data_IF_094057157786
#
_entry.id   IF_094057157786
#
_cell.length_a   1.000
_cell.length_b   1.000
_cell.length_c   1.000
_cell.angle_alpha   90.00
_cell.angle_beta   90.00
_cell.angle_gamma   90.00
#
_symmetry.space_group_name_H-M   'P 1'
#
loop_
_entity.id
_entity.type
_entity.pdbx_description
1 polymer ?
#
# COMPACT_ATOMS: atom_id res chain seq x y z
N UNK A 1 21.58 -1.04 -20.52
CA UNK A 1 21.63 -1.78 -19.01
C UNK A 1 20.49 -1.53 -18.48
N UNK A 2 19.31 -2.05 -18.00
CA UNK A 2 18.33 -1.48 -17.19
C UNK A 2 19.00 -1.25 -15.32
N UNK A 3 18.73 -0.64 -14.72
CA UNK A 3 18.79 -0.09 -13.45
C UNK A 3 17.13 -0.47 -12.70
N UNK A 4 17.64 -0.87 -11.43
CA UNK A 4 16.70 -0.89 -10.66
C UNK A 4 16.33 0.41 -9.55
N UNK A 5 15.29 1.05 -9.70
CA UNK A 5 14.95 2.22 -9.55
C UNK A 5 13.73 2.10 -8.29
N UNK A 6 13.49 0.99 -8.03
CA UNK A 6 12.64 0.61 -6.41
C UNK A 6 12.64 -0.68 -6.71
N UNK A 7 12.10 -0.79 -4.81
CA UNK A 7 12.18 -2.38 -4.93
C UNK A 7 11.19 -2.05 -3.14
N UNK A 8 10.20 -3.28 -3.12
CA UNK A 8 9.81 -3.56 -2.09
C UNK A 8 9.63 -5.09 -1.43
N UNK A 9 9.78 -5.30 -0.31
CA UNK A 9 9.04 -6.53 0.72
C UNK A 9 7.24 -6.14 1.09
N UNK A 10 6.90 -6.85 0.70
CA UNK A 10 5.55 -7.19 1.44
C UNK A 10 5.16 -7.87 2.41
N UNK A 11 4.59 -7.77 3.68
CA UNK A 11 4.07 -8.65 4.60
C UNK A 11 2.63 -9.21 3.82
N UNK A 12 2.20 -10.56 4.68
CA UNK A 12 0.87 -11.49 4.40
C UNK A 12 -0.31 -10.45 4.53
N UNK A 13 -0.53 -9.15 4.70
CA UNK A 13 -1.19 -8.18 4.76
C UNK A 13 -1.35 -6.60 4.29
N UNK A 14 -0.02 -6.51 3.41
CA UNK A 14 0.10 -5.46 3.04
C UNK A 14 0.81 -4.77 3.38
N UNK A 15 1.12 -4.75 4.60
CA UNK A 15 2.19 -3.76 4.75
C UNK A 15 3.46 -3.95 4.14
N UNK A 16 4.16 -2.69 3.70
CA UNK A 16 5.46 -2.68 2.99
C UNK A 16 6.45 -1.65 3.61
N UNK A 17 7.85 -2.65 3.89
CA UNK A 17 8.94 -2.12 3.65
C UNK A 17 9.64 -2.08 2.08
N UNK A 18 9.78 -0.60 1.92
CA UNK A 18 9.89 0.08 0.90
C UNK A 18 11.71 0.24 1.03
N UNK A 19 12.51 -0.37 0.02
CA UNK A 19 13.98 -0.40 0.26
C UNK A 19 14.77 0.82 0.33
N UNK A 20 15.60 1.22 0.99
CA UNK A 20 16.42 2.30 0.98
C UNK A 20 17.08 3.09 -0.03
N UNK A 21 16.37 2.55 -1.49
CA UNK A 21 17.37 3.21 -2.62
C UNK A 21 16.07 3.71 -3.52
N UNK A 22 14.90 3.45 -3.18
CA UNK A 22 13.93 4.60 -3.67
C UNK A 22 14.06 6.25 -3.64
N UNK A 23 14.82 6.00 -5.06
CA UNK A 23 14.93 7.93 -5.62
C UNK A 23 13.53 8.25 -6.36
N UNK A 24 12.30 7.50 -5.93
CA UNK A 24 11.22 8.23 -6.44
C UNK A 24 10.60 7.32 -5.48
N UNK A 25 9.12 8.07 -5.46
CA UNK A 25 7.88 6.92 -4.43
C UNK A 25 6.74 6.66 -4.99
N UNK A 26 6.77 5.48 -5.02
CA UNK A 26 5.61 4.27 -5.84
C UNK A 26 4.42 4.37 -4.90
N UNK A 27 3.49 4.89 -5.10
CA UNK A 27 2.31 4.76 -4.36
C UNK A 27 1.65 3.89 -4.40
N UNK A 28 1.93 3.01 -5.73
CA UNK A 28 0.77 1.82 -5.54
C UNK A 28 1.04 0.68 -4.27
N UNK A 29 0.29 -0.26 -4.28
CA UNK A 29 0.27 -1.19 -3.17
C UNK A 29 0.02 -2.67 -3.67
N UNK A 30 0.06 -3.49 -2.68
CA UNK A 30 -0.47 -4.68 -2.69
C UNK A 30 -1.91 -4.59 -3.04
N UNK A 31 -2.44 -5.38 -3.50
CA UNK A 31 -4.00 -5.98 -4.39
C UNK A 31 -4.33 -4.31 -5.20
N UNK A 32 -3.65 -3.60 -5.38
CA UNK A 32 -3.53 -2.07 -6.53
C UNK A 32 -4.35 -1.02 -5.73
N UNK A 33 -3.84 -0.95 -4.30
CA UNK A 33 -4.64 -0.24 -3.53
C UNK A 33 -3.88 0.95 -3.99
N UNK A 34 -4.27 2.69 -3.40
CA UNK A 34 -3.22 3.67 -3.35
C UNK A 34 -2.60 3.64 -1.63
N UNK A 35 -1.32 4.17 -2.04
CA UNK A 35 -0.53 4.42 -0.25
C UNK A 35 -0.72 6.05 -0.26
N UNK A 36 -2.03 6.46 0.66
CA UNK A 36 -1.74 7.70 1.11
C UNK A 36 -0.77 7.94 2.28
N UNK A 37 -0.03 8.89 2.13
CA UNK A 37 0.95 9.35 2.52
C UNK A 37 0.33 9.82 3.89
N UNK A 38 -1.14 11.01 3.71
CA UNK A 38 -1.06 11.54 4.75
C UNK A 38 -1.63 10.93 6.64
N UNK A 39 -2.79 9.90 5.70
CA UNK A 39 -3.16 8.81 6.87
C UNK A 39 -1.96 7.95 7.56
N UNK A 40 -1.48 6.95 5.96
CA UNK A 40 -0.43 5.56 6.20
C UNK A 40 -1.52 4.44 5.81
N UNK A 41 -2.79 5.05 5.43
CA UNK A 41 -4.01 4.01 4.51
C UNK A 41 -3.19 3.55 3.20
N UNK A 42 -4.11 2.46 3.19
CA UNK A 42 -4.50 1.87 1.73
C UNK A 42 -5.51 2.27 0.76
N UNK A 43 -5.81 3.42 0.55
CA UNK A 43 -7.32 3.41 -0.35
C UNK A 43 -7.30 2.23 -1.57
N UNK A 44 -8.41 2.26 -0.98
CA UNK A 44 -9.38 1.21 -2.47
C UNK A 44 -10.66 1.67 -2.82
N UNK A 45 -10.60 2.88 -3.30
CA UNK A 45 -11.76 2.84 -4.64
C UNK A 45 -12.75 3.78 -3.72
N UNK A 46 -14.07 3.07 -2.64
CA UNK A 46 -14.29 3.12 -1.98
C UNK A 46 -14.65 2.94 -0.23
N UNK A 47 -13.05 2.61 -0.27
CA UNK A 47 -12.55 2.19 1.32
C UNK A 47 -11.60 2.64 1.22
N UNK A 48 -10.70 2.55 3.03
CA UNK A 48 -9.52 2.54 3.40
C UNK A 48 -9.50 1.27 3.89
N UNK A 49 -7.87 0.78 3.60
CA UNK A 49 -7.60 -0.45 4.35
C UNK A 49 -6.47 -0.32 5.37
N UNK A 50 -6.18 -0.64 6.77
CA UNK A 50 -4.93 -0.63 7.08
C UNK A 50 -4.47 -1.73 7.45
N UNK A 51 -3.11 -1.73 6.61
CA UNK A 51 -2.46 -2.92 6.70
C UNK A 51 -1.92 -3.45 8.03
N UNK A 52 -1.82 -3.00 9.13
CA UNK A 52 -1.53 -2.95 9.95
C UNK A 52 -2.54 -3.93 11.25
N UNK A 53 -3.54 -3.75 10.99
CA UNK A 53 -4.66 -4.65 11.20
C UNK A 53 -5.00 -5.78 10.15
N UNK A 54 -4.95 -5.46 8.88
CA UNK A 54 -5.26 -6.17 7.91
C UNK A 54 -7.09 -6.57 7.74
N UNK A 55 -7.46 -5.21 7.94
CA UNK A 55 -8.75 -5.25 7.61
C UNK A 55 -8.77 -3.62 6.90
N UNK A 56 -10.53 -3.37 6.58
CA UNK A 56 -11.04 -2.15 6.20
C UNK A 56 -11.25 -1.62 6.96
N UNK A 57 -10.96 0.10 7.30
CA UNK A 57 -11.97 0.34 8.72
C UNK A 57 -13.49 0.83 8.01
N UNK A 58 -14.20 0.19 7.01
CA UNK A 58 -15.29 0.55 7.31
C UNK A 58 -16.14 -1.12 6.51
N UNK A 59 -17.29 -1.78 6.65
CA UNK A 59 -17.90 -2.58 6.31
C UNK A 59 -18.26 -2.54 4.71
N UNK A 60 -18.48 -3.60 4.29
CA UNK A 60 -18.86 -3.41 2.49
C UNK A 60 -19.43 -2.61 2.27
N UNK A 61 -19.62 -1.92 1.55
CA UNK A 61 -21.21 -0.87 1.05
C UNK A 61 -22.17 -1.78 -0.07
N UNK A 62 -21.78 -2.48 -0.23
CA UNK A 62 -22.51 -3.75 -0.94
C UNK A 62 -23.22 -4.97 -0.13
N UNK A 63 -22.78 -4.99 1.18
CA UNK A 63 -23.00 -6.08 2.27
C UNK A 63 -22.89 -7.78 1.81
#
# INVERSE_FOLDING_TARGET
>A
AGEVVWTAEYEPFGAVDVGSRSGFANNFRFSGQYFDTESGLHYNWHRYYDPKTGRYLTPDPIG
#
